data_IF_123731324750
#
_entry.id   IF_123731324750
#
_cell.length_a   1.000
_cell.length_b   1.000
_cell.length_c   1.000
_cell.angle_alpha   90.00
_cell.angle_beta   90.00
_cell.angle_gamma   90.00
#
_symmetry.space_group_name_H-M   'P 1'
#
loop_
_entity.id
_entity.type
_entity.pdbx_description
1 polymer ?
#
# COMPACT_ATOMS: atom_id res chain seq x y z
N UNK A 1 -32.76 -9.25 -7.17
CA UNK A 1 -32.14 -8.87 -5.92
C UNK A 1 -30.95 -10.58 -5.76
N UNK A 2 -29.66 -10.69 -5.67
CA UNK A 2 -28.73 -10.89 -5.16
C UNK A 2 -28.08 -10.78 -4.42
N UNK A 3 -28.00 -11.52 -3.30
CA UNK A 3 -26.28 -11.70 -2.07
C UNK A 3 -25.92 -10.59 -1.51
N UNK A 4 -26.55 -10.40 -0.44
CA UNK A 4 -25.35 -9.88 0.90
C UNK A 4 -24.59 -10.52 0.95
N UNK A 5 -23.03 -9.96 1.00
CA UNK A 5 -22.34 -10.15 1.88
C UNK A 5 -21.31 -9.10 1.81
N UNK A 6 -21.95 -7.75 2.56
CA UNK A 6 -20.62 -6.65 2.98
C UNK A 6 -19.76 -7.98 4.19
N UNK A 7 -18.97 -8.94 4.06
CA UNK A 7 -17.69 -9.61 4.67
C UNK A 7 -17.00 -8.44 4.00
N UNK A 8 -16.78 -7.21 4.73
CA UNK A 8 -15.86 -6.32 4.56
C UNK A 8 -14.42 -7.23 4.84
N UNK A 9 -13.85 -7.61 4.07
CA UNK A 9 -12.43 -8.23 4.11
C UNK A 9 -11.57 -8.08 5.61
N UNK A 10 -11.13 -8.51 6.20
CA UNK A 10 -10.86 -9.02 7.19
C UNK A 10 -9.18 -7.99 7.68
N UNK A 11 -8.82 -8.00 6.46
CA UNK A 11 -7.39 -6.91 6.07
C UNK A 11 -8.21 -5.32 5.96
N UNK A 12 -9.56 -5.20 5.76
CA UNK A 12 -10.17 -3.68 5.53
C UNK A 12 -10.39 -3.50 6.39
N UNK A 13 -11.14 -4.38 7.79
CA UNK A 13 -11.32 -3.81 9.20
C UNK A 13 -10.36 -3.32 9.50
N UNK A 14 -9.33 -4.36 9.60
CA UNK A 14 -7.68 -3.79 10.56
C UNK A 14 -7.51 -2.46 9.74
N UNK A 15 -7.19 -2.45 8.40
CA UNK A 15 -6.70 -0.93 7.80
C UNK A 15 -7.79 -0.33 8.79
N UNK A 16 -9.28 -0.41 8.63
CA UNK A 16 -9.36 0.73 9.06
C UNK A 16 -9.86 1.47 10.59
N UNK A 17 -9.21 0.66 11.21
CA UNK A 17 -8.70 0.36 12.78
C UNK A 17 -7.86 0.74 12.87
N UNK A 18 -6.18 0.83 11.82
CA UNK A 18 -5.25 1.04 12.49
C UNK A 18 -4.61 2.49 11.61
N UNK A 19 -5.59 3.11 10.63
CA UNK A 19 -5.02 4.34 10.50
C UNK A 19 -6.19 5.39 11.29
N UNK A 20 -5.40 6.24 11.34
CA UNK A 20 -6.36 7.14 12.13
C UNK A 20 -6.73 8.72 11.13
N UNK A 21 -5.81 9.00 10.48
CA UNK A 21 -5.54 10.31 9.57
C UNK A 21 -6.08 10.03 8.23
N UNK A 22 -7.19 9.72 7.87
CA UNK A 22 -7.73 9.12 6.49
C UNK A 22 -7.25 10.82 5.35
N UNK A 23 -6.76 11.62 5.80
CA UNK A 23 -6.86 12.83 5.41
C UNK A 23 -7.60 13.46 4.06
N UNK A 24 -8.88 12.51 4.58
CA UNK A 24 -10.62 13.38 3.81
C UNK A 24 -10.69 12.06 2.72
N UNK A 25 -10.39 11.46 2.82
CA UNK A 25 -10.55 9.99 2.11
C UNK A 25 -11.50 9.32 2.73
N UNK A 26 -12.55 8.49 2.46
CA UNK A 26 -13.83 7.70 2.42
C UNK A 26 -12.97 6.24 1.88
N UNK A 27 -13.02 5.14 3.16
CA UNK A 27 -12.72 3.95 2.56
C UNK A 27 -13.56 3.03 1.76
N UNK A 28 -14.97 3.62 1.57
CA UNK A 28 -16.14 3.13 0.82
C UNK A 28 -16.39 3.56 -0.74
N UNK A 29 -15.46 5.11 -1.01
CA UNK A 29 -15.33 4.96 -2.12
C UNK A 29 -13.62 4.16 -2.80
N UNK A 30 -12.82 3.59 -2.18
CA UNK A 30 -11.82 2.84 -2.58
C UNK A 30 -11.96 1.83 -3.76
N UNK A 31 -12.99 0.86 -3.54
CA UNK A 31 -13.79 -0.38 -4.18
C UNK A 31 -13.02 -1.31 -3.48
N UNK A 32 -13.21 -2.36 -3.82
CA UNK A 32 -12.79 -3.82 -3.33
C UNK A 32 -10.84 -3.80 -3.55
N UNK A 33 -10.46 -4.29 -2.11
CA UNK A 33 -9.12 -4.56 -2.07
C UNK A 33 -8.51 -5.84 -2.87
N UNK A 34 -7.89 -5.74 -3.90
CA UNK A 34 -6.99 -6.55 -4.69
C UNK A 34 -5.99 -7.24 -3.74
N UNK A 35 -5.26 -6.48 -3.35
CA UNK A 35 -3.79 -6.40 -3.07
C UNK A 35 -3.10 -5.73 -1.91
N UNK A 36 -2.12 -6.82 -1.19
CA UNK A 36 -1.64 -5.73 0.43
C UNK A 36 -0.28 -6.84 0.54
N UNK A 37 0.40 -5.78 0.34
CA UNK A 37 2.31 -6.53 0.78
C UNK A 37 2.90 -4.89 1.56
N UNK A 38 3.93 -5.81 2.26
CA UNK A 38 4.86 -4.89 2.96
C UNK A 38 6.15 -4.77 2.51
N UNK A 39 6.20 -3.69 1.69
CA UNK A 39 7.05 -3.64 0.72
C UNK A 39 8.13 -2.23 0.87
N UNK A 40 9.26 -2.79 0.19
CA UNK A 40 10.33 -1.40 0.37
C UNK A 40 10.29 -0.24 -0.78
N UNK A 41 10.14 1.10 -0.41
CA UNK A 41 10.29 2.13 -1.20
C UNK A 41 11.20 2.78 -0.84
N UNK A 42 12.10 3.57 -1.86
CA UNK A 42 13.22 3.94 -1.66
C UNK A 42 12.82 5.89 -2.11
N UNK A 43 12.75 6.75 -1.39
CA UNK A 43 12.77 8.05 -1.56
C UNK A 43 13.90 9.35 -2.18
N UNK A 44 13.87 9.62 -3.16
CA UNK A 44 14.82 10.11 -3.91
C UNK A 44 15.85 9.44 -4.68
N UNK A 45 17.15 10.42 -5.01
CA UNK A 45 18.69 9.68 -5.57
C UNK A 45 19.08 8.95 -4.84
N UNK A 46 18.58 9.26 -3.49
CA UNK A 46 19.86 8.71 -2.57
C UNK A 46 19.62 7.02 -2.11
N UNK A 47 20.27 6.18 -2.72
CA UNK A 47 19.83 4.66 -2.42
C UNK A 47 19.87 4.03 -0.80
N UNK A 48 20.62 5.31 -0.02
CA UNK A 48 20.09 4.72 1.13
C UNK A 48 19.05 4.93 2.41
N UNK A 49 17.99 6.14 1.76
CA UNK A 49 16.57 6.10 2.26
C UNK A 49 15.74 4.99 2.33
N UNK A 50 16.20 4.02 2.01
CA UNK A 50 14.61 2.75 2.65
C UNK A 50 14.32 2.64 3.39
N UNK A 51 13.05 2.34 2.70
CA UNK A 51 12.36 2.65 3.65
C UNK A 51 10.91 1.19 3.28
N UNK A 52 10.57 0.66 4.31
CA UNK A 52 9.27 -0.14 4.64
C UNK A 52 8.05 0.63 4.70
N UNK A 53 6.85 0.45 3.73
CA UNK A 53 5.88 0.21 3.73
C UNK A 53 4.86 -0.63 3.76
N UNK A 54 3.57 -0.66 4.37
CA UNK A 54 2.25 -1.52 3.78
C UNK A 54 1.86 -0.73 2.75
N UNK A 55 1.12 -1.58 1.76
CA UNK A 55 1.34 -1.20 0.60
C UNK A 55 -0.15 -1.54 0.17
N UNK A 56 -1.59 -0.85 -0.25
CA UNK A 56 -2.87 -1.08 -0.04
C UNK A 56 -3.12 -1.08 -1.74
N UNK A 57 -3.45 -2.19 -2.57
CA UNK A 57 -3.84 -1.69 -3.36
C UNK A 57 -5.75 -1.75 -3.83
N UNK A 58 -6.82 -1.10 -3.88
CA UNK A 58 -7.90 -1.38 -4.47
C UNK A 58 -8.07 -0.83 -5.49
N UNK A 59 -9.47 -1.05 -6.43
CA UNK A 59 -9.92 -1.01 -7.30
C UNK A 59 -9.51 0.74 -7.62
N UNK A 60 -9.48 1.58 -7.05
CA UNK A 60 -9.91 2.98 -7.74
C UNK A 60 -8.82 3.49 -6.99
N UNK A 61 -7.79 3.27 -5.75
CA UNK A 61 -6.70 3.74 -5.07
C UNK A 61 -5.46 3.33 -5.02
N UNK A 62 -4.31 3.58 -4.83
CA UNK A 62 -3.34 2.88 -3.93
C UNK A 62 -2.52 3.63 -2.73
N UNK A 63 -2.98 3.12 -1.73
CA UNK A 63 -1.78 3.61 -0.69
C UNK A 63 -0.97 3.10 -0.15
N UNK A 64 -0.19 3.55 0.37
CA UNK A 64 1.11 3.78 1.39
C UNK A 64 1.17 4.39 2.69
N UNK A 65 0.88 3.36 3.69
CA UNK A 65 1.22 3.60 5.03
C UNK A 65 2.45 3.07 5.70
N UNK A 66 3.06 3.72 6.48
CA UNK A 66 4.07 3.73 7.68
C UNK A 66 3.58 3.39 8.60
N UNK A 67 4.16 2.11 9.94
CA UNK A 67 4.30 1.97 11.25
C UNK A 67 3.91 3.42 12.21
N UNK A 68 3.16 3.77 12.22
CA UNK A 68 3.78 4.91 13.38
C UNK A 68 4.49 4.27 14.93
N UNK A 69 5.97 4.72 14.67
CA UNK A 69 6.47 3.73 15.54
C UNK A 69 7.12 5.18 16.69
N UNK A 70 6.53 6.12 16.53
CA UNK A 70 5.96 7.21 17.85
C UNK A 70 5.24 7.31 19.08
N UNK A 71 4.25 6.70 18.64
CA UNK A 71 3.38 5.73 19.55
C UNK A 71 3.42 4.58 20.55
N UNK A 72 3.84 4.19 21.88
CA UNK A 72 4.43 3.63 22.27
C UNK A 72 2.93 2.43 22.39
N UNK A 73 3.30 1.31 22.03
CA UNK A 73 2.21 0.25 22.50
C UNK A 73 1.82 0.50 23.55
N UNK A 74 0.70 1.10 24.02
CA UNK A 74 -0.05 1.56 25.37
C UNK A 74 -0.04 -0.02 25.82
N UNK A 75 0.94 -0.43 26.75
CA UNK A 75 0.36 -1.67 28.05
C UNK A 75 1.23 -2.78 28.01
N UNK A 76 2.36 -2.65 28.10
CA UNK A 76 3.22 -3.78 28.62
C UNK A 76 3.59 -3.37 30.21
N UNK A 77 2.24 -3.12 30.90
CA UNK A 77 2.47 -3.34 32.68
C UNK A 77 1.87 -3.49 33.43
N UNK A 78 2.01 -4.79 34.16
CA UNK A 78 1.88 -6.08 34.73
C UNK A 78 0.64 -5.43 35.87
N UNK A 79 -0.41 -5.68 35.78
CA UNK A 79 -1.76 -6.06 36.57
C UNK A 79 -2.95 -6.78 36.65
N UNK A 80 -2.94 -7.62 37.42
CA UNK A 80 -4.37 -8.80 37.63
C UNK A 80 -5.34 -8.06 37.37
N UNK A 81 -5.88 -8.72 36.05
CA UNK A 81 -7.57 -8.44 36.11
C UNK A 81 -8.30 -8.92 34.63
N UNK A 82 -9.19 -10.61 34.05
CA UNK A 82 -9.26 -10.85 33.21
C UNK A 82 -10.42 -10.14 32.29
N UNK A 83 -10.41 -9.14 31.80
CA UNK A 83 -11.54 -8.85 30.84
C UNK A 83 -10.76 -8.01 29.39
N UNK A 84 -11.18 -9.07 28.57
CA UNK A 84 -11.50 -8.74 27.41
C UNK A 84 -10.72 -7.56 26.85
N UNK A 85 -9.45 -7.84 26.74
CA UNK A 85 -8.90 -6.25 25.80
C UNK A 85 -8.56 -6.96 24.28
N UNK A 86 -9.40 -5.61 23.60
CA UNK A 86 -9.61 -5.30 21.81
C UNK A 86 -8.27 -5.51 21.60
N UNK A 87 -8.60 -5.99 20.30
CA UNK A 87 -7.92 -5.81 18.97
C UNK A 87 -7.21 -4.64 18.62
N UNK A 88 -6.00 -4.21 19.44
CA UNK A 88 -5.60 -3.32 18.90
C UNK A 88 -4.13 -3.53 18.33
N UNK A 89 -4.56 -3.65 16.57
CA UNK A 89 -3.39 -3.41 16.27
C UNK A 89 -2.45 -2.57 15.86
N UNK A 90 -1.55 -2.63 14.94
CA UNK A 90 -0.19 -1.62 14.74
C UNK A 90 -0.92 -0.36 14.59
N UNK A 91 -0.74 0.93 14.83
CA UNK A 91 -1.04 2.34 14.40
C UNK A 91 -0.42 2.42 12.91
N UNK A 92 -1.22 2.80 12.32
CA UNK A 92 -0.35 2.98 10.31
C UNK A 92 -0.76 5.01 10.23
N UNK A 93 0.52 5.49 9.94
CA UNK A 93 0.42 6.55 9.14
C UNK A 93 0.06 6.59 7.10
N UNK A 94 -0.69 7.02 6.94
CA UNK A 94 -0.75 7.25 5.60
C UNK A 94 -0.04 8.51 5.43
N UNK A 95 0.95 7.86 4.52
CA UNK A 95 2.07 8.44 3.77
C UNK A 95 1.68 9.35 2.56
N UNK A 96 0.96 8.57 1.81
CA UNK A 96 0.75 8.90 0.24
C UNK A 96 -0.78 7.88 -0.34
N UNK A 97 -1.23 8.70 -1.64
CA UNK A 97 -2.22 7.65 -2.10
C UNK A 97 -2.06 7.76 -3.48
N UNK A 98 -2.92 7.44 -4.24
CA UNK A 98 -2.10 7.54 -5.94
C UNK A 98 -3.83 6.99 -6.30
N UNK A 99 -4.48 7.75 -6.99
CA UNK A 99 -5.76 7.11 -7.58
C UNK A 99 -5.04 6.38 -8.83
N UNK A 100 -6.12 5.33 -9.40
CA UNK A 100 -6.39 4.64 -10.10
C UNK A 100 -5.78 5.37 -11.70
N UNK A 101 -7.24 6.41 -11.63
CA UNK A 101 -7.22 7.26 -12.84
C UNK A 101 -5.88 8.63 -13.11
N UNK A 102 -5.20 8.79 -11.84
CA UNK A 102 -3.65 9.10 -12.33
C UNK A 102 -2.83 8.76 -12.35
N UNK A 103 -2.90 7.09 -12.82
CA UNK A 103 -1.50 6.07 -13.14
C UNK A 103 -1.66 6.24 -14.63
N UNK A 104 -0.15 6.53 -14.80
CA UNK A 104 -0.08 7.37 -16.22
C UNK A 104 1.28 6.07 -16.76
N UNK A 105 1.94 5.96 -16.09
CA UNK A 105 2.60 4.35 -16.06
C UNK A 105 3.27 3.42 -15.39
N UNK A 106 3.16 2.17 -15.75
CA UNK A 106 3.95 1.46 -14.62
C UNK A 106 5.07 0.53 -15.43
N UNK A 107 6.40 0.96 -14.76
CA UNK A 107 7.25 0.18 -15.20
C UNK A 107 8.33 -0.96 -14.81
N UNK A 108 7.68 -2.09 -15.14
CA UNK A 108 9.09 -3.13 -14.34
C UNK A 108 10.54 -3.36 -14.41
N UNK A 109 11.47 -3.79 -13.64
CA UNK A 109 12.26 -3.48 -13.67
C UNK A 109 13.48 -4.62 -13.04
N UNK A 110 14.30 -5.44 -13.76
CA UNK A 110 15.09 -6.71 -13.33
C UNK A 110 16.18 -6.37 -13.65
N UNK A 111 17.28 -5.90 -12.71
CA UNK A 111 18.73 -6.05 -12.16
C UNK A 111 19.37 -7.20 -12.99
N UNK A 112 20.25 -6.73 -13.59
CA UNK A 112 21.16 -8.45 -15.20
C UNK A 112 21.79 -9.21 -13.28
N UNK A 113 22.20 -8.03 -12.33
CA UNK A 113 23.59 -8.58 -11.89
C UNK A 113 23.08 -9.64 -10.60
N UNK A 114 23.50 -10.93 -10.89
CA UNK A 114 23.21 -11.95 -9.48
C UNK A 114 23.52 -11.71 -8.32
N UNK A 115 25.16 -11.07 -8.43
CA UNK A 115 26.39 -10.86 -7.33
C UNK A 115 25.72 -10.28 -6.51
N UNK A 116 25.04 -9.32 -6.91
CA UNK A 116 24.74 -7.77 -5.95
C UNK A 116 23.69 -8.18 -4.93
N UNK A 117 24.07 -7.99 -3.68
CA UNK A 117 23.07 -8.02 -2.45
C UNK A 117 21.85 -7.07 -2.51
N UNK A 118 21.66 -5.90 -3.90
CA UNK A 118 20.49 -5.04 -3.44
C UNK A 118 19.01 -5.84 -4.15
N UNK A 119 18.19 -5.73 -3.99
CA UNK A 119 17.16 -5.67 -4.61
C UNK A 119 17.26 -6.21 -6.47
N UNK A 120 16.96 -7.29 -6.61
CA UNK A 120 17.22 -7.71 -8.06
C UNK A 120 15.50 -7.12 -9.08
N UNK A 121 14.19 -7.13 -8.64
CA UNK A 121 13.39 -6.78 -8.54
C UNK A 121 12.67 -5.44 -8.61
N UNK A 122 11.96 -4.49 -9.11
CA UNK A 122 11.38 -3.38 -8.95
C UNK A 122 10.66 -3.23 -10.20
N UNK A 123 9.65 -2.04 -9.62
CA UNK A 123 8.70 -0.98 -10.47
C UNK A 123 8.69 0.30 -10.08
N UNK A 124 8.85 0.95 -11.21
CA UNK A 124 8.45 2.35 -11.22
C UNK A 124 7.45 2.90 -11.50
N UNK A 125 6.36 3.21 -10.75
CA UNK A 125 4.98 3.93 -10.82
C UNK A 125 5.22 5.15 -11.24
N UNK A 126 4.64 5.55 -11.95
CA UNK A 126 4.55 6.97 -12.90
C UNK A 126 2.95 7.64 -12.50
N UNK A 127 2.51 8.78 -12.15
CA UNK A 127 1.52 9.27 -11.84
C UNK A 127 1.33 10.68 -11.73
N UNK A 128 0.36 11.41 -11.95
CA UNK A 128 -0.37 12.76 -12.24
C UNK A 128 0.00 13.06 -10.98
N UNK A 129 0.67 13.86 -10.84
CA UNK A 129 1.13 15.05 -9.16
C UNK A 129 0.48 16.01 -9.32
N UNK A 130 0.76 17.14 -8.06
CA UNK A 130 0.48 18.29 -8.53
C UNK A 130 0.93 19.12 -9.26
N UNK A 131 0.62 19.37 -10.54
CA UNK A 131 1.41 19.92 -12.15
C UNK A 131 2.43 19.59 -12.53
N UNK A 132 2.84 18.42 -12.39
CA UNK A 132 3.66 17.39 -12.67
C UNK A 132 3.70 15.95 -12.75
N UNK A 133 4.10 15.44 -13.37
CA UNK A 133 4.07 13.81 -13.30
C UNK A 133 5.47 13.44 -12.31
N UNK A 134 4.90 12.54 -11.40
CA UNK A 134 5.49 11.63 -10.08
C UNK A 134 5.73 10.51 -10.28
N UNK A 135 7.13 10.24 -9.36
CA UNK A 135 6.97 8.68 -9.22
C UNK A 135 7.83 8.19 -8.28
N UNK A 136 7.48 7.01 -8.03
CA UNK A 136 8.55 6.44 -7.04
C UNK A 136 8.45 5.19 -7.27
N UNK A 137 8.72 4.29 -6.46
CA UNK A 137 10.17 2.80 -7.21
C UNK A 137 9.61 1.81 -5.95
N UNK A 138 9.06 1.03 -6.05
CA UNK A 138 9.13 -0.47 -5.50
C UNK A 138 9.97 -1.59 -5.84
N UNK A 139 9.81 -2.12 -4.27
CA UNK A 139 11.20 -3.43 -4.78
C UNK A 139 10.54 -4.39 -3.91
N UNK A 140 11.18 -5.64 -4.90
CA UNK A 140 10.27 -6.96 -4.65
C UNK A 140 11.16 -7.97 -4.17
N UNK A 141 10.92 -9.02 -3.44
CA UNK A 141 12.46 -10.36 -3.29
C UNK A 141 12.13 -11.22 -4.21
N UNK A 142 10.28 -10.87 -5.28
CA UNK A 142 10.84 -12.17 -6.01
C UNK A 142 9.75 -11.32 -7.39
N UNK A 143 9.81 -12.22 -8.60
CA UNK A 143 9.46 -11.82 -9.96
C UNK A 143 7.62 -12.13 -9.88
N UNK A 144 7.79 -13.26 -8.85
CA UNK A 144 6.16 -13.15 -9.82
C UNK A 144 5.32 -12.43 -8.93
N UNK A 145 5.82 -11.60 -7.30
CA UNK A 145 4.79 -10.79 -7.11
C UNK A 145 5.21 -9.32 -7.68
N UNK A 146 6.07 -9.26 -7.82
CA UNK A 146 6.46 -7.82 -9.24
C UNK A 146 5.10 -7.91 -10.02
N UNK A 147 5.40 -9.14 -10.97
CA UNK A 147 4.77 -9.25 -11.94
C UNK A 147 2.92 -9.35 -11.57
N UNK A 148 3.09 -9.58 -10.41
CA UNK A 148 1.10 -9.85 -9.98
C UNK A 148 0.71 -7.96 -9.82
N UNK A 149 1.83 -7.46 -8.58
CA UNK A 149 1.70 -5.98 -8.27
C UNK A 149 1.65 -5.40 -9.97
N UNK A 150 2.01 -5.45 -11.16
CA UNK A 150 2.17 -4.90 -12.06
C UNK A 150 1.34 -5.01 -12.71
N UNK A 151 0.83 -6.20 -13.13
CA UNK A 151 -0.69 -6.52 -13.92
C UNK A 151 -1.85 -6.04 -13.27
N UNK A 152 -1.95 -6.02 -11.91
CA UNK A 152 -3.01 -5.71 -11.46
C UNK A 152 -3.53 -4.10 -10.98
N UNK A 153 -1.77 -3.10 -11.54
CA UNK A 153 -2.17 -2.15 -11.22
C UNK A 153 -2.67 -1.21 -12.60
N UNK A 154 -2.13 -2.36 -13.67
CA UNK A 154 -2.42 -1.87 -15.25
C UNK A 154 -3.59 -2.00 -15.37
N UNK A 155 -4.16 -3.32 -14.98
CA UNK A 155 -5.66 -4.05 -15.22
C UNK A 155 -5.99 -2.83 -14.98
N UNK A 156 -6.30 -2.07 -13.37
CA UNK A 156 -6.98 -1.24 -12.81
C UNK A 156 -7.38 0.49 -13.12
N UNK A 157 -5.92 0.52 -13.86
CA UNK A 157 -5.49 1.95 -14.45
C UNK A 157 -6.64 1.98 -15.57
N UNK A 158 -6.17 0.86 -16.64
CA UNK A 158 -7.12 0.82 -17.59
C UNK A 158 -8.25 0.76 -17.53
N UNK A 159 -8.63 0.08 -16.62
CA UNK A 159 -10.48 -0.34 -17.01
C UNK A 159 -11.22 1.35 -16.45
N UNK A 160 -10.16 2.03 -15.26
CA UNK A 160 -10.61 3.58 -15.27
C UNK A 160 -10.42 4.94 -15.97
N UNK A 161 -10.02 4.21 -16.96
CA UNK A 161 -9.30 5.19 -18.25
C UNK A 161 -11.16 5.00 -19.32
N UNK A 162 -11.29 3.72 -19.17
CA UNK A 162 -12.90 3.31 -20.48
C UNK A 162 -13.93 3.82 -19.54
N UNK A 163 -14.07 4.36 -18.23
CA UNK A 163 -14.98 4.97 -17.65
C UNK A 163 -15.12 6.69 -17.28
N UNK A 164 -14.33 7.07 -17.32
CA UNK A 164 -14.07 8.74 -17.40
C UNK A 164 -14.38 9.39 -18.81
#
# INVERSE_FOLDING_TARGET
MAFVAALKDPVVADLKNSVEDWKGLSVETFGDLLLNDTLVITRGTNSSDRLTYHIYLFERILLCCKPNNSKPKKGLWISKKPETSSLQGPLLLLKGRIFMNDVTRVIPFTRANPNSRDWQYAMVLCFKGDGQEETFSVYFDDPGTMDTWVKLINLQSEAMKYHA
#
